data_IF_495631641084
#
_entry.id   IF_495631641084
#
_cell.length_a   1.000
_cell.length_b   1.000
_cell.length_c   1.000
_cell.angle_alpha   90.00
_cell.angle_beta   90.00
_cell.angle_gamma   90.00
#
_symmetry.space_group_name_H-M   'P 1'
#
loop_
_entity.id
_entity.type
_entity.pdbx_description
1 polymer ?
#
# COMPACT_ATOMS: atom_id res chain seq x y z
N UNK A 1 -7.56 2.52 10.36
CA UNK A 1 -6.40 2.45 10.55
C UNK A 1 -5.29 2.37 9.62
N UNK A 2 -4.41 3.26 10.01
CA UNK A 2 -3.55 3.69 9.06
C UNK A 2 -2.54 2.39 8.82
N UNK A 3 -2.03 2.46 7.51
CA UNK A 3 -0.86 1.52 7.09
C UNK A 3 0.47 1.95 8.01
N UNK A 4 1.16 0.90 7.98
CA UNK A 4 2.48 1.19 8.71
C UNK A 4 3.43 1.63 7.98
N UNK A 5 4.44 2.60 8.34
CA UNK A 5 5.47 3.29 7.22
C UNK A 5 6.41 1.99 7.17
N UNK A 6 7.51 2.51 6.47
CA UNK A 6 8.92 1.73 6.56
C UNK A 6 9.81 1.47 7.73
N UNK A 7 9.57 3.25 8.17
CA UNK A 7 10.33 2.78 9.53
C UNK A 7 9.62 2.00 10.82
N UNK A 8 8.33 2.43 10.62
CA UNK A 8 7.63 1.59 11.80
C UNK A 8 7.53 0.02 11.93
N UNK A 9 7.59 -0.26 10.47
CA UNK A 9 7.85 -2.04 10.16
C UNK A 9 9.50 -2.13 10.37
N UNK A 10 10.46 -1.31 10.22
CA UNK A 10 11.47 -2.06 10.69
C UNK A 10 11.54 -1.93 12.73
N UNK A 11 10.57 -1.17 12.98
CA UNK A 11 10.75 -1.09 14.61
C UNK A 11 9.63 -2.36 15.09
N UNK A 12 8.75 -2.43 14.20
CA UNK A 12 8.35 -4.50 14.28
C UNK A 12 8.94 -5.47 13.87
N UNK A 13 9.93 -5.20 13.46
CA UNK A 13 10.92 -6.67 13.21
C UNK A 13 12.03 -6.35 14.31
N UNK A 14 12.24 -5.25 15.22
CA UNK A 14 13.54 -5.17 16.52
C UNK A 14 14.66 -4.67 15.95
N UNK A 15 14.37 -3.61 14.90
CA UNK A 15 15.41 -3.07 14.46
C UNK A 15 15.21 -1.40 15.59
N UNK A 16 16.75 -1.59 16.25
CA UNK A 16 16.61 -0.35 16.85
C UNK A 16 16.68 1.28 16.31
N UNK A 17 16.37 2.57 16.89
CA UNK A 17 16.60 3.72 16.56
C UNK A 17 17.81 3.80 15.78
N UNK A 18 19.18 3.33 16.31
CA UNK A 18 20.11 3.49 15.72
C UNK A 18 20.28 2.99 14.27
N UNK A 19 19.63 1.86 14.11
CA UNK A 19 19.98 1.17 12.80
C UNK A 19 18.84 2.71 11.54
N UNK A 20 18.07 2.55 11.94
CA UNK A 20 17.80 3.92 11.33
C UNK A 20 18.09 4.73 11.22
N UNK A 21 18.21 5.54 12.12
CA UNK A 21 19.60 7.12 12.45
C UNK A 21 20.08 6.66 11.39
N UNK A 22 21.06 5.93 11.22
CA UNK A 22 22.41 5.68 9.93
C UNK A 22 21.80 5.50 8.45
N UNK A 23 20.57 4.74 8.07
CA UNK A 23 20.14 5.01 7.31
C UNK A 23 19.35 6.11 6.76
N UNK A 24 18.93 6.91 7.58
CA UNK A 24 18.60 8.59 7.13
C UNK A 24 19.64 9.19 7.19
N UNK A 25 21.01 8.92 7.46
CA UNK A 25 22.22 10.20 7.65
C UNK A 25 22.75 9.67 6.26
N UNK A 26 22.77 8.52 5.61
CA UNK A 26 23.11 8.19 4.56
C UNK A 26 22.30 9.05 3.51
N UNK A 27 20.80 9.27 3.83
CA UNK A 27 20.11 10.00 2.91
C UNK A 27 20.02 11.17 2.98
N UNK A 28 20.38 11.95 3.86
CA UNK A 28 21.10 13.21 4.45
C UNK A 28 21.98 13.90 3.74
N UNK A 29 22.96 12.73 3.79
CA UNK A 29 24.21 13.28 3.41
C UNK A 29 24.54 12.97 2.01
N UNK A 30 23.97 12.54 1.03
CA UNK A 30 23.90 11.56 0.38
C UNK A 30 24.83 10.72 -0.19
N UNK A 31 25.47 10.31 0.65
CA UNK A 31 26.47 8.83 0.77
C UNK A 31 25.52 7.73 0.12
N UNK A 32 26.21 6.94 -0.62
CA UNK A 32 25.51 5.64 -0.51
C UNK A 32 26.29 4.70 0.32
N UNK A 33 25.18 3.48 0.01
CA UNK A 33 25.53 2.43 0.97
C UNK A 33 26.55 1.70 0.57
N UNK A 34 27.42 1.23 1.37
CA UNK A 34 28.33 0.04 1.32
C UNK A 34 27.30 -1.54 0.83
N UNK A 35 28.34 -2.33 -0.01
CA UNK A 35 27.17 -2.97 -0.33
C UNK A 35 26.60 -4.43 0.62
N UNK A 36 27.31 -4.24 2.13
CA UNK A 36 26.17 -4.76 2.93
C UNK A 36 25.01 -4.11 3.22
N UNK A 37 25.36 -3.20 3.81
CA UNK A 37 24.15 -2.18 4.14
C UNK A 37 23.10 -1.75 2.68
N UNK A 38 23.52 -2.18 1.76
CA UNK A 38 22.31 -2.06 0.00
C UNK A 38 21.94 -3.41 0.33
N UNK A 39 22.37 -4.69 0.51
CA UNK A 39 21.80 -5.86 0.51
C UNK A 39 20.80 -6.44 1.99
N UNK A 40 21.27 -5.64 2.68
CA UNK A 40 20.38 -5.52 4.04
C UNK A 40 18.74 -5.00 3.86
N UNK A 41 19.49 -3.76 3.69
CA UNK A 41 18.72 -2.74 3.49
C UNK A 41 17.27 -2.76 2.37
N UNK A 42 17.53 -3.23 1.16
CA UNK A 42 16.69 -3.51 -0.09
C UNK A 42 16.09 -4.97 0.33
N UNK A 43 16.54 -5.75 0.87
CA UNK A 43 16.02 -7.40 1.86
C UNK A 43 14.87 -7.08 2.17
N UNK A 44 15.12 -6.08 3.42
CA UNK A 44 13.87 -5.57 4.44
C UNK A 44 12.73 -4.55 3.76
N UNK A 45 13.24 -3.93 2.95
CA UNK A 45 12.40 -2.94 1.57
C UNK A 45 11.60 -3.90 0.91
N UNK A 46 12.31 -5.28 0.78
CA UNK A 46 11.60 -6.48 -0.43
C UNK A 46 10.53 -6.97 0.48
N UNK A 47 10.63 -7.30 1.82
CA UNK A 47 9.57 -7.73 2.91
C UNK A 47 8.67 -6.86 3.16
N UNK A 48 8.95 -5.59 3.28
CA UNK A 48 8.07 -4.54 3.51
C UNK A 48 6.53 -4.48 2.09
N UNK A 49 7.56 -4.61 1.38
CA UNK A 49 6.61 -4.14 -0.53
C UNK A 49 5.27 -5.57 -0.61
N UNK A 50 6.39 -6.82 -0.13
CA UNK A 50 5.67 -8.09 -0.04
C UNK A 50 4.08 -8.07 0.79
N UNK A 51 4.59 -7.61 1.51
CA UNK A 51 3.79 -7.68 3.29
C UNK A 51 2.75 -6.17 3.66
N UNK A 52 3.26 -5.38 2.90
CA UNK A 52 2.13 -3.69 3.00
C UNK A 52 2.61 -3.38 4.30
N UNK A 53 1.90 -2.55 4.64
CA UNK A 53 2.24 -1.65 6.19
C UNK A 53 0.89 -2.15 6.59
N UNK A 54 0.09 -3.49 6.77
CA UNK A 54 -1.31 -3.42 7.17
C UNK A 54 -0.94 -4.29 8.56
N UNK A 55 -0.98 -3.92 10.02
CA UNK A 55 -0.66 -3.88 11.28
C UNK A 55 -0.42 -5.68 11.47
N UNK A 56 -1.77 -6.01 11.38
CA UNK A 56 -2.25 -7.72 11.41
C UNK A 56 -1.61 -8.50 10.20
N UNK A 57 -1.19 -8.05 9.22
CA UNK A 57 0.10 -8.40 7.99
C UNK A 57 1.19 -8.63 8.51
N UNK A 58 2.05 -7.62 9.35
CA UNK A 58 3.35 -7.82 9.84
C UNK A 58 3.43 -8.33 10.92
N UNK A 59 2.81 -8.18 11.63
CA UNK A 59 2.46 -9.06 12.95
C UNK A 59 2.48 -10.64 12.69
N UNK A 60 1.06 -11.09 11.71
CA UNK A 60 1.60 -12.70 11.26
C UNK A 60 2.91 -13.10 10.92
N UNK A 61 3.63 -12.29 9.59
CA UNK A 61 5.11 -11.89 9.48
C UNK A 61 6.11 -12.37 11.08
N UNK A 62 6.18 -11.80 11.49
CA UNK A 62 6.83 -11.65 12.55
C UNK A 62 6.88 -12.64 13.74
N UNK A 63 5.60 -13.32 13.81
CA UNK A 63 5.87 -14.37 15.13
C UNK A 63 5.73 -15.66 14.27
N UNK A 64 5.45 -15.58 12.89
CA UNK A 64 5.51 -17.24 12.09
C UNK A 64 6.89 -17.02 11.33
N UNK A 65 7.48 -16.11 11.07
CA UNK A 65 8.85 -15.84 10.48
C UNK A 65 8.72 -16.38 8.77
N UNK A 66 7.45 -16.58 8.16
CA UNK A 66 7.17 -17.05 6.75
C UNK A 66 5.93 -16.32 6.45
N UNK A 67 5.99 -16.46 4.80
CA UNK A 67 4.81 -15.32 4.19
C UNK A 67 3.83 -15.68 4.40
N UNK A 68 3.57 -17.46 4.13
CA UNK A 68 2.55 -17.71 3.99
C UNK A 68 1.12 -17.42 4.81
N UNK A 69 1.32 -17.73 6.10
CA UNK A 69 -0.05 -16.67 7.05
C UNK A 69 -0.41 -15.32 6.68
N UNK A 70 1.16 -14.53 6.20
CA UNK A 70 0.46 -12.98 5.88
C UNK A 70 0.03 -12.85 4.83
N UNK A 71 0.18 -13.82 3.86
CA UNK A 71 -0.93 -13.52 2.46
C UNK A 71 -2.38 -13.99 2.84
N UNK A 72 -2.72 -14.88 3.87
CA UNK A 72 -3.82 -15.19 4.10
C UNK A 72 -4.71 -14.03 4.70
N UNK A 73 -3.99 -13.23 5.56
CA UNK A 73 -4.64 -12.20 6.07
C UNK A 73 -4.67 -11.45 5.60
N UNK A 74 -3.43 -10.94 4.15
CA UNK A 74 -4.36 -9.92 3.69
C UNK A 74 -5.11 -9.89 2.53
N UNK A 75 -5.32 -11.67 1.89
CA UNK A 75 -6.56 -11.93 1.49
C UNK A 75 -8.04 -11.30 2.01
N UNK A 76 -8.04 -12.04 3.61
CA UNK A 76 -8.81 -11.35 4.51
C UNK A 76 -9.49 -9.96 4.54
N UNK A 77 -8.36 -9.12 4.48
CA UNK A 77 -8.21 -7.60 4.34
C UNK A 77 -8.69 -7.20 3.47
N UNK A 78 -8.28 -7.62 2.27
CA UNK A 78 -9.39 -7.09 0.80
C UNK A 78 -10.70 -8.04 0.63
N UNK A 79 -10.90 -8.85 1.03
CA UNK A 79 -12.37 -9.34 1.19
C UNK A 79 -13.44 -8.49 2.38
N UNK A 80 -12.74 -8.15 3.21
CA UNK A 80 -13.34 -6.97 4.13
C UNK A 80 -13.60 -5.96 3.81
N UNK A 81 -12.60 -5.45 3.03
CA UNK A 81 -12.73 -3.79 2.10
C UNK A 81 -13.76 -4.05 1.01
N UNK A 82 -13.68 -5.14 0.92
CA UNK A 82 -15.26 -5.10 -0.64
C UNK A 82 -16.56 -5.42 0.34
N UNK A 83 -16.68 -5.53 1.52
CA UNK A 83 -17.67 -5.95 2.29
C UNK A 83 -17.81 -4.61 2.68
N UNK A 84 -17.48 -4.10 3.29
CA UNK A 84 -17.27 -2.79 3.68
C UNK A 84 -17.38 -1.56 2.83
N UNK A 85 -17.10 -1.61 1.40
CA UNK A 85 -17.59 -0.90 0.57
C UNK A 85 -19.37 -1.13 0.26
N UNK A 86 -19.61 -2.31 -0.33
CA UNK A 86 -20.88 -2.82 -0.05
C UNK A 86 -22.00 -2.22 0.90
N UNK A 87 -21.80 -2.50 2.29
CA UNK A 87 -22.06 -2.00 3.36
C UNK A 87 -22.38 0.10 3.64
N UNK A 88 -21.06 0.37 3.19
CA UNK A 88 -21.12 1.67 3.46
C UNK A 88 -20.87 2.82 2.74
N UNK A 89 -21.02 2.79 1.31
CA UNK A 89 -21.09 3.20 0.18
C UNK A 89 -22.69 3.68 -0.46
N UNK A 90 -23.25 4.02 0.44
CA UNK A 90 -24.72 4.86 0.62
C UNK A 90 -24.76 5.97 -0.48
N UNK A 91 -25.90 6.10 -1.19
CA UNK A 91 -25.93 6.39 -1.91
C UNK A 91 -24.54 7.15 -3.38
N UNK A 92 -23.89 6.25 -3.58
CA UNK A 92 -23.23 5.94 -4.80
C UNK A 92 -23.11 4.79 -5.69
N UNK A 93 -22.27 4.66 -6.41
CA UNK A 93 -22.61 3.44 -7.36
C UNK A 93 -21.29 2.65 -6.92
N UNK A 94 -21.82 1.86 -5.81
CA UNK A 94 -20.98 0.64 -5.09
C UNK A 94 -20.07 -0.21 -6.39
N UNK A 95 -20.78 -0.25 -6.98
CA UNK A 95 -20.32 -1.14 -8.73
C UNK A 95 -19.03 -0.25 -9.15
N UNK A 96 -19.26 0.71 -9.36
CA UNK A 96 -17.79 1.45 -9.80
C UNK A 96 -17.03 1.68 -8.94
N UNK A 97 -17.00 1.92 -7.53
CA UNK A 97 -16.08 2.07 -6.35
C UNK A 97 -15.55 0.76 -6.28
N UNK A 98 -16.07 -0.66 -6.02
CA UNK A 98 -15.47 -1.79 -6.34
C UNK A 98 -14.46 -1.72 -7.64
N UNK A 99 -15.03 -1.34 -9.03
CA UNK A 99 -14.37 -1.36 -10.39
C UNK A 99 -12.84 -0.30 -9.87
N UNK A 100 -12.91 0.48 -9.15
CA UNK A 100 -12.44 1.69 -8.95
C UNK A 100 -10.94 0.77 -8.37
N UNK A 101 -11.60 0.19 -7.07
CA UNK A 101 -10.74 -0.41 -6.00
C UNK A 101 -10.26 -1.74 -6.25
N UNK A 102 -10.75 -2.39 -7.44
CA UNK A 102 -10.03 -3.58 -8.21
C UNK A 102 -8.85 -3.54 -9.02
N UNK A 103 -8.61 -2.56 -9.69
CA UNK A 103 -8.60 -1.87 -10.86
C UNK A 103 -7.00 -1.14 -10.16
N UNK A 104 -7.08 -0.82 -9.12
CA UNK A 104 -5.78 -0.09 -8.37
C UNK A 104 -4.57 -0.89 -8.73
N UNK A 105 -4.67 -2.15 -8.00
CA UNK A 105 -3.49 -2.98 -7.83
C UNK A 105 -2.78 -3.51 -8.98
N UNK A 106 -3.70 -3.52 -10.20
CA UNK A 106 -3.59 -3.83 -11.50
C UNK A 106 -2.69 -2.80 -12.17
N UNK A 107 -3.48 -1.38 -11.98
CA UNK A 107 -2.86 -0.39 -12.57
C UNK A 107 -1.53 0.10 -12.28
N UNK A 108 -0.69 -0.01 -11.44
CA UNK A 108 0.17 0.20 -10.11
C UNK A 108 1.21 -0.82 -10.66
N UNK A 109 0.79 -2.00 -10.67
CA UNK A 109 1.98 -2.93 -11.14
C UNK A 109 2.40 -2.65 -12.65
N UNK A 110 1.96 -1.61 -13.36
CA UNK A 110 2.35 -1.72 -14.67
C UNK A 110 3.72 -0.23 -14.52
N UNK A 111 4.39 -0.42 -15.92
CA UNK A 111 5.52 0.26 -15.56
C UNK A 111 5.05 1.55 -15.58
N UNK A 112 4.21 2.71 -16.48
CA UNK A 112 3.57 3.71 -15.92
C UNK A 112 2.36 3.51 -14.83
N UNK A 113 2.54 4.00 -13.58
CA UNK A 113 2.50 3.75 -12.25
C UNK A 113 0.61 4.74 -12.41
N UNK A 114 0.41 5.09 -13.50
CA UNK A 114 -0.44 6.71 -13.42
C UNK A 114 -2.34 6.05 -13.89
N UNK A 115 -2.54 6.03 -13.07
CA UNK A 115 -3.86 5.57 -12.88
C UNK A 115 -5.00 6.12 -13.95
N UNK A 116 -5.16 5.73 -14.51
CA UNK A 116 -6.30 5.78 -15.48
C UNK A 116 -7.76 5.57 -15.33
N UNK A 117 -8.34 6.49 -15.61
CA UNK A 117 -10.19 6.11 -15.28
C UNK A 117 -10.60 5.56 -16.13
N UNK A 118 -10.41 6.12 -17.87
CA UNK A 118 -10.48 5.14 -19.07
C UNK A 118 -9.89 3.54 -19.32
N UNK A 119 -9.41 3.22 -17.90
CA UNK A 119 -8.97 1.69 -18.10
C UNK A 119 -10.02 0.74 -17.34
N UNK A 120 -10.69 2.02 -16.04
CA UNK A 120 -11.73 1.07 -15.03
C UNK A 120 -12.71 0.36 -16.10
N UNK A 121 -13.44 0.69 -17.19
CA UNK A 121 -14.68 0.46 -17.68
C UNK A 121 -14.59 1.30 -18.73
N UNK A 122 -15.14 0.65 -19.81
CA UNK A 122 -15.25 1.31 -21.36
C UNK A 122 -16.19 2.56 -20.98
N UNK A 123 -16.05 3.20 -22.07
CA UNK A 123 -16.06 4.66 -21.91
C UNK A 123 -16.72 5.40 -20.48
N UNK A 124 -15.59 4.65 -18.91
CA UNK A 124 -15.31 5.60 -18.46
C UNK A 124 -14.82 7.07 -18.46
N UNK A 125 -15.63 7.76 -17.64
CA UNK A 125 -15.32 9.28 -17.46
C UNK A 125 -14.38 9.77 -16.56
N UNK A 126 -13.99 10.67 -16.18
CA UNK A 126 -13.23 11.12 -14.91
C UNK A 126 -14.68 11.61 -13.95
N UNK A 127 -15.54 12.30 -14.41
CA UNK A 127 -16.32 13.10 -13.98
C UNK A 127 -17.26 11.74 -12.74
N UNK A 128 -17.65 11.12 -13.72
CA UNK A 128 -18.43 9.75 -13.33
C UNK A 128 -18.10 8.93 -12.00
N UNK A 129 -16.57 9.08 -11.82
CA UNK A 129 -15.63 8.07 -11.14
C UNK A 129 -15.19 8.55 -9.95
N UNK A 130 -15.23 10.52 -9.93
CA UNK A 130 -14.22 11.57 -8.91
C UNK A 130 -15.07 10.69 -7.67
N UNK A 131 -16.31 10.86 -6.90
CA UNK A 131 -16.74 10.76 -6.12
C UNK A 131 -16.94 9.26 -5.58
N UNK A 132 -15.89 8.38 -6.84
CA UNK A 132 -15.98 7.05 -5.97
C UNK A 132 -14.30 7.04 -5.25
N UNK A 133 -13.48 8.06 -5.95
CA UNK A 133 -12.12 8.18 -5.96
C UNK A 133 -12.10 8.84 -3.99
N UNK A 134 -12.63 9.50 -4.14
CA UNK A 134 -13.08 10.67 -2.94
C UNK A 134 -13.79 10.06 -1.47
N UNK A 135 -14.43 9.04 -2.53
CA UNK A 135 -14.87 8.09 -1.09
C UNK A 135 -14.17 6.86 -0.64
N UNK A 136 -13.08 6.21 -1.52
CA UNK A 136 -12.19 5.13 -1.11
C UNK A 136 -11.06 6.02 -0.32
N UNK A 137 -10.53 7.63 -0.84
CA UNK A 137 -9.28 8.32 0.02
C UNK A 137 -10.26 8.48 1.49
N UNK A 138 -11.34 8.91 1.67
CA UNK A 138 -11.99 9.25 2.90
C UNK A 138 -12.07 8.44 3.63
N UNK A 139 -12.84 7.08 3.18
CA UNK A 139 -12.46 6.03 3.49
C UNK A 139 -10.89 5.24 4.40
N UNK A 140 -9.76 5.81 3.79
CA UNK A 140 -8.76 5.22 4.41
C UNK A 140 -8.12 4.81 3.41
N UNK A 141 -8.99 3.55 2.49
CA UNK A 141 -8.48 2.52 1.89
C UNK A 141 -7.12 3.12 0.44
N UNK A 142 -7.45 4.32 -0.16
CA UNK A 142 -6.09 4.90 -0.66
C UNK A 142 -5.64 6.48 -0.51
N UNK A 143 -4.57 6.80 -1.08
CA UNK A 143 -4.02 7.68 -1.05
C UNK A 143 -3.69 8.57 -1.93
N UNK A 144 -4.55 9.28 -2.59
CA UNK A 144 -4.40 10.26 -3.69
C UNK A 144 -2.92 11.15 -3.83
N UNK A 145 -2.09 10.91 -4.80
CA UNK A 145 -1.25 11.38 -5.14
C UNK A 145 -1.36 12.02 -6.62
N UNK A 146 -1.00 13.25 -6.51
CA UNK A 146 -1.05 14.73 -7.74
C UNK A 146 0.29 14.87 -8.41
N UNK A 147 0.54 14.51 -9.48
CA UNK A 147 1.52 14.90 -10.54
C UNK A 147 1.50 16.71 -10.23
N UNK A 148 2.43 17.25 -10.11
CA UNK A 148 3.04 18.31 -10.61
C UNK A 148 3.15 18.56 -11.87
N UNK A 149 2.42 19.42 -12.64
CA UNK A 149 2.74 19.57 -14.11
C UNK A 149 3.83 21.43 -14.22
#
# INVERSE_FOLDING_TARGET
>A
MYSMDFEEFLWGKGYDERFIEEMLEHMRTLKPFNEVQLSVCSALFLDYCILGGMPAVVREFIEKGTFEGSLEVQRQLVADYKEDIRKYADGLDQTRILNVFQHIPVQLAKENKKFQISKVASGARFRDYRGCIEWLSDAGMVNVCHCLH
#
